data_IF_843919994452
#
_entry.id   IF_843919994452
#
_cell.length_a   1.000
_cell.length_b   1.000
_cell.length_c   1.000
_cell.angle_alpha   90.00
_cell.angle_beta   90.00
_cell.angle_gamma   90.00
#
_symmetry.space_group_name_H-M   'P 1'
#
loop_
_entity.id
_entity.type
_entity.pdbx_description
1 polymer ?
#
# COMPACT_ATOMS: atom_id res chain seq x y z
N UNK A 1 75.00 21.27 -1.87
CA UNK A 1 75.12 20.87 -3.06
C UNK A 1 73.85 20.03 -3.05
N UNK A 2 72.71 19.97 -2.59
CA UNK A 2 71.34 20.14 -3.61
C UNK A 2 70.86 18.52 -4.51
N UNK A 3 70.08 18.15 -4.58
CA UNK A 3 68.81 17.02 -4.38
C UNK A 3 68.36 16.15 -5.20
N UNK A 4 68.09 14.61 -5.22
CA UNK A 4 67.24 13.92 -5.74
C UNK A 4 66.32 12.72 -5.04
N UNK A 5 64.89 13.37 -4.51
CA UNK A 5 63.98 13.69 -5.43
C UNK A 5 63.02 12.54 -6.76
N UNK A 6 63.35 11.50 -5.57
CA UNK A 6 62.20 10.63 -6.71
C UNK A 6 61.22 10.63 -6.07
N UNK A 7 59.98 11.59 -6.92
CA UNK A 7 59.95 10.98 -8.46
C UNK A 7 59.12 10.07 -7.78
N UNK A 8 57.72 9.70 -8.10
CA UNK A 8 55.92 10.77 -8.40
C UNK A 8 55.55 9.41 -8.73
N UNK A 9 54.34 9.49 -8.08
CA UNK A 9 52.91 9.21 -8.71
C UNK A 9 52.73 7.73 -8.22
N UNK A 10 52.18 7.51 -7.02
CA UNK A 10 51.29 6.16 -7.04
C UNK A 10 49.57 6.77 -7.53
N UNK A 11 49.49 6.55 -9.03
CA UNK A 11 48.57 6.79 -9.92
C UNK A 11 47.59 6.06 -9.26
N UNK A 12 45.92 6.87 -9.30
CA UNK A 12 44.64 6.04 -9.65
C UNK A 12 44.56 4.61 -9.82
N UNK A 13 43.87 4.56 -8.80
CA UNK A 13 42.74 3.96 -8.67
C UNK A 13 41.31 4.67 -7.56
N UNK A 14 41.27 5.48 -8.29
CA UNK A 14 39.99 6.41 -8.08
C UNK A 14 38.57 5.49 -8.82
N UNK A 15 38.95 3.29 -7.77
CA UNK A 15 37.54 3.34 -8.06
C UNK A 15 36.49 4.06 -8.07
N UNK A 16 35.49 4.54 -8.77
CA UNK A 16 34.24 5.00 -8.96
C UNK A 16 33.45 4.28 -8.49
N UNK A 17 33.32 3.91 -7.27
CA UNK A 17 31.87 3.17 -7.20
C UNK A 17 30.84 4.78 -7.57
N UNK A 18 30.63 4.12 -8.57
CA UNK A 18 29.05 4.34 -9.22
C UNK A 18 28.43 4.00 -8.18
N UNK A 19 27.84 4.70 -7.08
CA UNK A 19 26.79 4.76 -6.03
C UNK A 19 26.20 4.10 -7.09
N UNK A 20 25.15 3.21 -7.38
CA UNK A 20 24.31 3.12 -7.94
C UNK A 20 23.21 4.18 -7.77
N UNK A 21 22.90 5.42 -8.19
CA UNK A 21 21.99 5.99 -7.69
C UNK A 21 20.35 5.41 -8.04
N UNK A 22 19.69 4.81 -7.22
CA UNK A 22 18.63 4.04 -7.01
C UNK A 22 18.06 5.57 -7.38
N UNK A 23 17.10 5.57 -8.79
CA UNK A 23 16.14 6.22 -8.85
C UNK A 23 14.99 6.08 -8.59
N UNK A 24 14.69 6.76 -6.77
CA UNK A 24 13.70 6.27 -5.85
C UNK A 24 12.69 6.70 -6.70
N UNK A 25 11.71 5.61 -7.00
CA UNK A 25 10.52 6.37 -7.79
C UNK A 25 9.57 6.63 -6.90
N UNK A 26 8.99 8.22 -6.57
CA UNK A 26 8.58 8.45 -5.92
C UNK A 26 7.26 8.60 -6.07
N UNK A 27 5.80 7.81 -5.61
CA UNK A 27 4.21 7.94 -6.12
C UNK A 27 4.27 9.32 -4.72
N UNK A 28 3.68 10.54 -5.08
CA UNK A 28 3.10 11.84 -4.70
C UNK A 28 1.48 10.74 -4.04
N UNK A 29 1.38 11.68 -2.74
CA UNK A 29 0.06 11.71 -2.20
C UNK A 29 -1.21 12.04 -2.79
N UNK A 30 -1.99 11.45 -3.14
CA UNK A 30 -3.38 11.63 -3.76
C UNK A 30 -3.67 10.74 -4.90
N UNK A 31 -2.08 9.81 -5.02
CA UNK A 31 -2.40 8.79 -6.24
C UNK A 31 -3.60 7.77 -5.59
N UNK A 32 -4.81 7.78 -6.71
CA UNK A 32 -5.16 6.23 -6.24
C UNK A 32 -5.16 5.00 -6.72
N UNK A 33 -4.84 4.58 -6.01
CA UNK A 33 -4.37 3.18 -6.32
C UNK A 33 -5.82 2.34 -5.91
N UNK A 34 -5.92 1.40 -7.36
CA UNK A 34 -7.36 0.09 -7.55
C UNK A 34 -6.68 -0.63 -7.54
N UNK A 35 -7.17 -1.46 -6.25
CA UNK A 35 -6.65 -3.01 -5.76
C UNK A 35 -7.63 -3.84 -5.87
N UNK A 36 -7.62 -5.12 -6.29
CA UNK A 36 -8.51 -6.28 -6.25
C UNK A 36 -8.06 -7.32 -4.75
N UNK A 37 -9.18 -7.07 -4.05
CA UNK A 37 -9.20 -8.41 -2.50
C UNK A 37 -8.77 -9.47 -3.22
N UNK A 38 -8.04 -10.61 -2.96
CA UNK A 38 -7.78 -11.75 -2.89
C UNK A 38 -8.29 -12.89 -2.07
N UNK A 39 -8.00 -12.63 -0.31
CA UNK A 39 -8.98 -13.05 0.37
C UNK A 39 -10.34 -12.42 0.76
N UNK A 40 -10.85 -13.60 0.77
CA UNK A 40 -12.35 -13.42 1.45
C UNK A 40 -12.30 -12.48 2.72
N UNK A 41 -12.70 -11.25 2.71
CA UNK A 41 -12.65 -10.54 4.21
C UNK A 41 -14.59 -10.31 4.80
N UNK A 42 -14.62 -10.21 5.80
CA UNK A 42 -15.69 -10.49 6.41
C UNK A 42 -15.59 -9.22 7.81
N UNK A 43 -16.95 -8.64 7.89
CA UNK A 43 -17.27 -7.78 9.16
C UNK A 43 -17.32 -8.43 10.46
N UNK A 44 -17.03 -9.91 10.17
CA UNK A 44 -16.49 -10.64 11.91
C UNK A 44 -15.11 -10.66 11.95
N UNK A 45 -14.40 -10.32 10.99
CA UNK A 45 -12.81 -10.89 10.99
C UNK A 45 -12.36 -9.47 11.93
N UNK A 46 -11.10 -9.91 12.72
CA UNK A 46 -9.84 -9.10 13.82
C UNK A 46 -10.09 -8.09 13.46
N UNK A 47 -10.35 -6.98 14.00
CA UNK A 47 -9.55 -5.53 13.92
C UNK A 47 -8.16 -5.52 13.80
N UNK A 48 -7.22 -4.88 12.81
CA UNK A 48 -5.81 -5.13 12.61
C UNK A 48 -5.56 -6.67 11.91
N UNK A 49 -6.94 -7.42 11.11
CA UNK A 49 -6.41 -8.60 10.70
C UNK A 49 -5.88 -8.19 9.35
N UNK A 50 -4.61 -8.83 8.68
CA UNK A 50 -4.26 -8.61 7.46
C UNK A 50 -4.33 -9.25 6.65
N UNK A 51 -5.04 -8.91 5.46
CA UNK A 51 -5.25 -9.09 3.93
C UNK A 51 -4.92 -9.06 2.64
N UNK A 52 -4.78 -10.25 1.92
CA UNK A 52 -3.88 -10.45 0.49
C UNK A 52 -5.00 -9.64 -0.80
N UNK A 53 -4.33 -8.63 -1.43
CA UNK A 53 -5.04 -8.13 -2.33
C UNK A 53 -3.77 -7.78 -3.05
N UNK A 54 -4.50 -7.87 -4.58
CA UNK A 54 -3.15 -6.91 -5.58
C UNK A 54 -4.06 -5.89 -6.37
N UNK A 55 -3.00 -5.22 -6.91
CA UNK A 55 -3.49 -4.02 -7.75
C UNK A 55 -4.18 -4.75 -8.95
N UNK A 56 -5.33 -3.80 -9.11
CA UNK A 56 -6.23 -4.21 -10.25
C UNK A 56 -5.75 -3.15 -11.59
N UNK A 57 -4.80 -2.27 -11.22
CA UNK A 57 -4.33 -1.71 -12.74
C UNK A 57 -3.06 -1.04 -12.81
N UNK A 58 -2.47 -0.70 -13.45
CA UNK A 58 -1.42 -0.10 -13.75
C UNK A 58 -1.56 1.30 -12.69
N UNK A 59 -0.44 1.30 -12.11
CA UNK A 59 -0.48 2.77 -11.32
C UNK A 59 0.84 3.83 -12.35
N UNK A 60 0.76 4.77 -12.78
CA UNK A 60 1.54 5.69 -13.28
C UNK A 60 1.96 6.84 -12.95
N UNK A 61 2.86 7.55 -12.38
CA UNK A 61 3.41 8.66 -12.13
C UNK A 61 4.16 9.45 -13.28
N UNK A 62 4.23 10.53 -13.64
CA UNK A 62 4.17 11.57 -14.53
C UNK A 62 5.30 10.77 -15.78
N UNK A 63 3.67 10.00 -16.07
CA UNK A 63 3.76 8.68 -17.43
C UNK A 63 4.78 7.67 -17.08
N UNK A 64 5.44 7.16 -16.05
CA UNK A 64 6.22 5.80 -15.93
C UNK A 64 5.00 4.85 -15.29
N UNK A 65 5.14 3.79 -15.53
CA UNK A 65 4.77 2.94 -15.03
C UNK A 65 5.14 2.40 -13.80
N UNK A 66 4.84 3.00 -12.70
CA UNK A 66 5.74 2.62 -10.82
C UNK A 66 5.09 1.17 -10.65
N UNK A 67 3.83 1.43 -10.78
CA UNK A 67 3.14 -0.33 -9.97
C UNK A 67 2.73 -0.72 -11.27
N UNK A 68 2.62 -2.37 -11.23
CA UNK A 68 2.03 -2.66 -12.35
C UNK A 68 0.93 -3.36 -11.78
N UNK A 69 -0.22 -3.53 -12.48
CA UNK A 69 -1.58 -4.64 -11.80
C UNK A 69 -0.94 -6.18 -11.92
N UNK A 70 -1.74 -6.74 -10.99
CA UNK A 70 -0.77 -7.55 -10.39
C UNK A 70 -0.28 -7.62 -9.37
N UNK A 71 0.28 -6.46 -9.05
CA UNK A 71 1.36 -6.57 -7.94
C UNK A 71 0.49 -6.95 -6.66
N UNK A 72 1.38 -7.69 -5.95
CA UNK A 72 0.74 -7.56 -4.79
C UNK A 72 0.44 -6.70 -3.43
N UNK A 73 -0.53 -6.46 -2.78
CA UNK A 73 -0.47 -5.36 -2.03
C UNK A 73 -1.21 -6.56 -0.72
N UNK A 74 -0.58 -5.80 0.41
CA UNK A 74 -1.06 -6.26 1.56
C UNK A 74 -2.18 -5.12 2.26
N UNK A 75 -2.88 -5.55 2.89
CA UNK A 75 -4.16 -4.53 2.95
C UNK A 75 -4.21 -4.76 5.20
N UNK A 76 -5.02 -4.04 5.76
CA UNK A 76 -5.06 -4.39 7.32
C UNK A 76 -6.79 -3.89 7.46
N UNK A 77 -7.26 -4.78 8.29
CA UNK A 77 -8.43 -4.13 8.86
C UNK A 77 -8.76 -3.00 9.83
N UNK A 78 -9.25 -1.87 9.49
CA UNK A 78 -9.09 -0.69 10.48
C UNK A 78 -10.36 -0.68 11.47
N UNK A 79 -11.06 -1.22 11.31
CA UNK A 79 -12.25 -1.38 12.03
C UNK A 79 -13.26 -2.54 11.98
N UNK A 80 -14.21 -2.58 12.41
CA UNK A 80 -14.73 -4.61 12.15
C UNK A 80 -15.97 -4.41 13.24
N UNK A 81 -16.84 -5.36 12.51
CA UNK A 81 -18.42 -5.54 13.67
C UNK A 81 -17.69 -6.73 14.50
N UNK A 82 -16.88 -7.55 14.38
CA UNK A 82 -16.45 -8.57 15.29
C UNK A 82 -16.83 -8.23 16.96
N UNK A 83 -16.47 -6.51 17.28
CA UNK A 83 -16.71 -6.53 18.58
C UNK A 83 -18.29 -6.01 19.11
N UNK A 84 -19.14 -6.88 19.74
CA UNK A 84 -20.35 -6.10 20.08
C UNK A 84 -20.27 -4.79 21.00
N UNK A 85 -19.56 -4.36 21.42
CA UNK A 85 -18.99 -3.10 22.57
C UNK A 85 -18.76 -2.01 21.60
N UNK A 86 -18.22 -1.94 20.54
CA UNK A 86 -17.75 -1.38 19.63
C UNK A 86 -18.08 -1.61 18.16
N UNK A 87 -19.51 -2.07 17.81
CA UNK A 87 -20.06 -2.33 16.16
C UNK A 87 -19.86 -1.16 15.51
N UNK A 88 -18.83 -1.32 14.79
CA UNK A 88 -18.31 -0.29 13.45
C UNK A 88 -18.67 -0.82 11.98
N UNK A 89 -18.90 -0.13 10.78
CA UNK A 89 -18.80 -0.59 9.86
C UNK A 89 -17.27 -1.08 9.19
N UNK A 90 -17.03 -2.20 8.53
CA UNK A 90 -15.99 -2.32 8.20
C UNK A 90 -15.18 -1.71 7.27
N UNK A 91 -14.08 -1.43 7.57
CA UNK A 91 -13.13 -0.34 7.15
C UNK A 91 -12.27 -1.03 7.07
N UNK A 92 -11.38 -0.97 5.45
CA UNK A 92 -9.61 -1.74 5.58
C UNK A 92 -8.80 -0.31 4.91
N UNK A 93 -8.07 -0.34 5.17
CA UNK A 93 -6.52 0.36 4.62
C UNK A 93 -5.82 -0.35 3.97
N UNK A 94 -4.87 0.23 3.29
CA UNK A 94 -3.84 -0.82 2.48
C UNK A 94 -2.75 -0.73 3.42
N UNK A 95 -1.77 -1.59 3.86
CA UNK A 95 -0.29 -1.10 4.72
C UNK A 95 0.72 -1.67 3.87
N UNK A 96 0.68 -1.92 2.81
CA UNK A 96 2.16 -2.34 2.35
C UNK A 96 1.59 -3.23 0.91
N UNK A 97 2.92 -2.62 -0.48
CA UNK A 97 2.83 -3.03 -1.50
C UNK A 97 4.09 -3.71 -1.98
N UNK A 98 4.02 -4.62 -2.54
CA UNK A 98 5.41 -5.48 -3.00
C UNK A 98 5.87 -5.43 -4.34
N UNK A 99 7.12 -4.10 -4.35
CA UNK A 99 7.59 -3.63 -5.77
C UNK A 99 8.84 -4.25 -5.78
N UNK A 100 8.81 -4.74 -7.04
CA UNK A 100 10.00 -5.46 -7.70
C UNK A 100 10.99 -6.62 -6.52
N UNK A 101 9.95 -7.25 -5.35
CA UNK A 101 10.18 -7.96 -4.61
C UNK A 101 10.66 -7.23 -3.46
N UNK A 102 10.32 -6.13 -2.84
CA UNK A 102 9.81 -5.50 -1.80
C UNK A 102 8.94 -5.12 -1.59
N UNK A 103 9.06 -5.01 -0.46
CA UNK A 103 7.35 -4.92 0.50
C UNK A 103 7.98 -3.15 1.16
N UNK A 104 6.95 -2.74 0.18
CA UNK A 104 7.01 -0.94 0.71
C UNK A 104 5.73 -0.77 1.77
N UNK A 105 5.55 0.08 2.69
CA UNK A 105 5.18 0.92 3.34
C UNK A 105 4.22 1.50 2.80
N UNK A 106 2.62 1.56 2.89
CA UNK A 106 2.12 2.60 2.02
C UNK A 106 1.39 3.26 2.92
N UNK A 107 0.93 4.23 3.15
CA UNK A 107 -0.80 4.83 4.09
C UNK A 107 -1.65 5.32 3.14
N UNK A 108 -2.36 4.71 2.99
CA UNK A 108 -3.80 4.97 2.08
C UNK A 108 -4.53 5.41 3.18
N UNK A 109 -6.10 6.16 2.69
CA UNK A 109 -7.34 6.44 2.70
C UNK A 109 -7.55 5.29 3.45
N UNK A 110 -8.67 5.11 4.82
CA UNK A 110 -9.63 3.89 5.11
C UNK A 110 -10.67 3.79 4.05
N UNK A 111 -10.91 2.80 3.70
CA UNK A 111 -12.16 2.26 2.46
C UNK A 111 -12.99 1.10 3.13
N UNK A 112 -14.26 1.77 3.41
CA UNK A 112 -15.47 1.17 4.03
C UNK A 112 -16.03 -0.19 2.24
N UNK A 113 -15.77 -1.09 2.40
CA UNK A 113 -16.43 -2.26 1.52
C UNK A 113 -17.73 -2.00 1.55
N UNK A 114 -18.36 -1.76 0.15
CA UNK A 114 -19.62 -1.89 -0.02
C UNK A 114 -20.37 -3.05 0.97
N UNK A 115 -21.29 -2.48 2.34
CA UNK A 115 -21.75 -3.78 2.84
C UNK A 115 -23.08 -4.14 2.59
N UNK A 116 -24.07 -4.71 2.60
CA UNK A 116 -25.41 -4.37 2.62
C UNK A 116 -26.11 -3.26 3.48
N UNK A 117 -26.87 -2.58 2.46
CA UNK A 117 -27.61 -1.63 2.43
C UNK A 117 -28.23 -1.21 3.76
N UNK A 118 -27.96 -0.29 4.95
CA UNK A 118 -28.36 0.33 6.24
C UNK A 118 -29.33 0.57 5.93
N UNK A 119 -30.79 0.06 6.30
CA UNK A 119 -31.82 0.51 6.42
C UNK A 119 -32.29 2.09 7.23
N UNK A 120 -33.00 2.95 6.46
CA UNK A 120 -33.49 4.50 7.69
C UNK A 120 -33.03 3.45 9.36
N UNK A 121 -34.42 3.03 9.55
CA UNK A 121 -34.37 2.73 11.10
C UNK A 121 -32.83 1.63 11.42
N UNK A 122 -32.66 1.12 10.60
CA UNK A 122 -30.79 0.80 11.35
C UNK A 122 -29.83 1.54 11.65
N UNK A 123 -29.53 2.77 10.66
CA UNK A 123 -28.97 3.63 10.94
C UNK A 123 -29.67 4.51 11.99
N UNK A 124 -30.60 4.40 12.35
CA UNK A 124 -30.90 5.17 13.83
C UNK A 124 -30.77 4.83 15.20
N UNK A 125 -30.56 2.98 14.98
CA UNK A 125 -30.30 1.88 16.42
C UNK A 125 -29.16 1.63 15.87
N UNK A 126 -28.46 1.80 15.41
CA UNK A 126 -26.63 1.28 15.19
C UNK A 126 -26.21 0.41 14.37
N UNK A 127 -27.75 -0.74 14.07
CA UNK A 127 -27.18 -2.15 13.94
C UNK A 127 -27.78 -2.28 12.71
N UNK A 128 -27.22 -2.62 11.39
CA UNK A 128 -27.35 -3.15 10.34
C UNK A 128 -27.20 -4.62 9.62
N UNK A 129 -28.60 -4.74 9.87
CA UNK A 129 -28.81 -6.58 9.73
C UNK A 129 -27.79 -7.12 8.40
N UNK A 130 -27.04 -7.63 8.40
CA UNK A 130 -25.96 -8.34 7.69
C UNK A 130 -24.85 -8.45 8.37
N UNK A 131 -24.02 -9.53 7.64
CA UNK A 131 -22.51 -9.50 7.31
C UNK A 131 -22.12 -9.25 6.10
N UNK A 132 -21.11 -7.90 6.50
CA UNK A 132 -20.76 -7.36 5.57
C UNK A 132 -19.30 -8.40 4.45
N UNK A 133 -19.66 -8.84 3.73
CA UNK A 133 -19.00 -10.06 2.95
C UNK A 133 -18.20 -9.28 1.71
N UNK A 134 -16.78 -9.17 1.68
CA UNK A 134 -16.09 -8.61 0.67
C UNK A 134 -15.53 -9.86 -0.28
N UNK A 135 -15.99 -9.99 -1.41
CA UNK A 135 -15.81 -11.55 -1.77
C UNK A 135 -14.21 -11.07 -2.44
N UNK A 136 -13.78 -12.19 -2.98
CA UNK A 136 -12.49 -11.88 -3.58
C UNK A 136 -12.82 -11.45 -5.20
N UNK A 137 -11.99 -10.77 -5.52
CA UNK A 137 -12.28 -10.14 -7.18
C UNK A 137 -12.93 -8.60 -6.74
N UNK A 138 -13.08 -7.92 -5.83
CA UNK A 138 -13.50 -6.90 -5.18
C UNK A 138 -13.17 -5.76 -5.27
N UNK A 139 -13.37 -4.82 -6.55
CA UNK A 139 -12.48 -3.59 -6.98
C UNK A 139 -12.67 -2.73 -5.70
N UNK A 140 -11.37 -2.32 -4.46
CA UNK A 140 -11.34 -0.69 -4.09
C UNK A 140 -10.09 0.32 -4.58
N UNK A 141 -11.00 1.64 -3.91
CA UNK A 141 -10.16 2.65 -4.81
C UNK A 141 -9.30 3.24 -3.43
N UNK A 142 -8.04 3.04 -3.01
CA UNK A 142 -7.64 3.61 -2.04
C UNK A 142 -6.67 4.71 -2.27
N UNK A 143 -7.07 6.04 -2.05
CA UNK A 143 -6.04 6.88 -2.09
C UNK A 143 -4.67 7.43 -1.18
N UNK A 144 -4.01 7.57 -1.94
CA UNK A 144 -2.40 7.19 -1.02
C UNK A 144 -2.46 9.03 -0.39
N UNK A 145 -2.24 8.72 1.52
CA UNK A 145 -2.29 9.65 2.00
C UNK A 145 -0.77 10.40 1.82
N UNK A 146 0.35 9.47 2.20
CA UNK A 146 1.55 10.50 2.03
C UNK A 146 2.42 9.52 0.71
N UNK A 147 3.35 10.57 0.07
CA UNK A 147 4.21 10.42 -1.14
C UNK A 147 5.19 8.85 -0.42
N UNK A 148 5.23 7.68 -1.40
CA UNK A 148 5.81 6.34 -1.37
C UNK A 148 7.49 6.63 -2.22
N UNK A 149 8.50 6.36 -1.54
CA UNK A 149 9.72 6.54 -2.45
C UNK A 149 9.74 4.90 -2.56
N UNK A 150 9.61 4.59 -3.70
CA UNK A 150 10.52 2.55 -3.64
C UNK A 150 11.64 2.54 -4.71
#
# INVERSE_FOLDING_TARGET
>A
MRPNKYIVSIAIVCASFAVPCLNATTIPAGTTLTISTVSLITSQDAVRSSFEAKLAQDVSVKGHVVLKAGTKAFGKVSSSRRNPRKSEPLSVELASVSVNGRNVAVKTSSVEPHGPPQTARQARYGHTAGTTVVNPGTRMQFQLSQPVTL
#
